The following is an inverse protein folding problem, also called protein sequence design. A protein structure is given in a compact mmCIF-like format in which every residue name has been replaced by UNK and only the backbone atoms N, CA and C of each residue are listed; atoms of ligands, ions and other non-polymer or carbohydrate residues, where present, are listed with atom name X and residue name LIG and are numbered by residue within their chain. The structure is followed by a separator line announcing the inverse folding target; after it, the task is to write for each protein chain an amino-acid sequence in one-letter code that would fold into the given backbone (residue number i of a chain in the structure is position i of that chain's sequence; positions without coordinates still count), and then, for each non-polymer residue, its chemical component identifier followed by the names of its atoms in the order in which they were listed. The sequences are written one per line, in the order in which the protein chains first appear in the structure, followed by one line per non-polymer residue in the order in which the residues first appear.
data_IF_167679467381
#
_entry.id   IF_167679467381
#
_cell.length_a   1.000
_cell.length_b   1.000
_cell.length_c   1.000
_cell.angle_alpha   90.00
_cell.angle_beta   90.00
_cell.angle_gamma   90.00
#
_symmetry.space_group_name_H-M   'P 1'
#
loop_
_entity.id
_entity.type
_entity.pdbx_description
1 polymer ?
#
# COMPACT_ATOMS: atom_id res chain seq x y z
N UNK A 1 29.78 -17.90 -10.11
CA UNK A 1 29.05 -16.57 -10.24
C UNK A 1 27.68 -16.23 -9.48
N UNK A 2 26.83 -17.19 -9.18
CA UNK A 2 25.34 -16.99 -8.57
C UNK A 2 25.47 -16.44 -7.19
N UNK A 3 26.22 -17.04 -6.41
CA UNK A 3 27.00 -16.25 -5.36
C UNK A 3 26.61 -14.64 -4.68
N UNK A 4 27.15 -13.93 -5.84
CA UNK A 4 26.96 -12.47 -6.11
C UNK A 4 26.28 -11.90 -6.16
N UNK A 5 25.21 -12.56 -6.59
CA UNK A 5 23.71 -11.69 -6.62
C UNK A 5 22.93 -11.70 -5.25
N UNK A 6 22.52 -10.35 -4.82
CA UNK A 6 21.24 -10.96 -3.39
C UNK A 6 20.23 -11.29 -4.15
N UNK A 7 19.63 -12.72 -3.32
CA UNK A 7 18.61 -13.62 -3.40
C UNK A 7 17.20 -12.77 -4.13
N UNK A 8 17.52 -11.39 -3.67
CA UNK A 8 16.01 -10.81 -3.95
C UNK A 8 15.59 -10.41 -5.95
N UNK A 9 16.90 -10.26 -6.29
CA UNK A 9 17.04 -10.02 -7.74
C UNK A 9 17.21 -11.34 -8.47
N UNK A 10 17.39 -12.61 -7.70
CA UNK A 10 17.50 -13.60 -8.89
C UNK A 10 16.36 -14.40 -9.50
N UNK A 11 15.11 -13.48 -9.31
CA UNK A 11 13.95 -14.08 -9.54
C UNK A 11 12.80 -12.71 -9.59
N UNK A 12 11.66 -13.15 -10.49
CA UNK A 12 10.90 -11.27 -10.54
C UNK A 12 10.23 -11.99 -8.84
N UNK A 13 9.87 -13.61 -8.73
CA UNK A 13 9.17 -14.19 -7.60
C UNK A 13 9.64 -13.60 -6.39
N UNK A 14 10.86 -13.27 -6.23
CA UNK A 14 11.71 -13.17 -5.22
C UNK A 14 11.50 -11.75 -4.80
N UNK A 15 12.20 -10.91 -5.85
CA UNK A 15 11.93 -9.26 -5.24
C UNK A 15 10.27 -8.91 -5.51
N UNK A 16 9.32 -9.80 -5.71
CA UNK A 16 7.93 -9.69 -5.45
C UNK A 16 7.57 -9.80 -3.86
N UNK A 17 8.00 -11.24 -3.27
CA UNK A 17 7.94 -11.11 -2.16
C UNK A 17 8.60 -10.57 -0.98
N UNK A 18 9.61 -10.24 -1.70
CA UNK A 18 10.77 -9.68 -0.62
C UNK A 18 9.74 -7.64 -0.32
N UNK A 19 9.19 -7.23 -2.03
CA UNK A 19 8.48 -5.99 -2.10
C UNK A 19 7.23 -6.08 -1.13
N UNK A 20 6.40 -7.16 -0.89
CA UNK A 20 5.18 -7.15 -0.34
C UNK A 20 5.31 -7.03 1.08
N UNK A 21 6.76 -8.21 1.52
CA UNK A 21 7.17 -8.44 2.90
C UNK A 21 7.73 -6.72 3.23
N UNK A 22 8.52 -6.11 2.13
CA UNK A 22 8.69 -4.84 2.90
C UNK A 22 7.67 -3.73 3.24
N UNK A 23 6.14 -3.88 2.38
CA UNK A 23 5.34 -3.33 2.75
C UNK A 23 4.78 -3.35 3.89
N UNK A 24 4.26 -4.75 4.44
CA UNK A 24 3.94 -4.93 4.93
C UNK A 24 4.67 -4.55 6.59
N UNK A 25 5.97 -5.23 6.79
CA UNK A 25 6.79 -4.35 7.73
C UNK A 25 6.71 -2.62 8.07
N UNK A 26 6.93 -1.90 6.66
CA UNK A 26 6.24 -0.52 7.13
C UNK A 26 5.12 -0.17 7.84
N UNK A 27 3.64 -1.00 8.00
CA UNK A 27 2.97 -0.61 8.92
C UNK A 27 3.51 -1.11 10.20
N UNK A 28 4.18 -1.53 10.68
CA UNK A 28 4.81 -1.37 12.14
C UNK A 28 5.21 -0.43 12.10
N UNK A 29 5.62 0.61 11.90
CA UNK A 29 6.10 1.76 11.78
C UNK A 29 4.71 3.48 12.31
N UNK A 30 4.43 3.83 13.10
CA UNK A 30 3.40 4.64 13.05
C UNK A 30 3.09 5.78 12.76
N UNK A 31 3.91 6.10 11.71
CA UNK A 31 3.52 6.71 10.54
C UNK A 31 2.51 6.98 9.60
N UNK A 32 1.93 8.36 9.49
CA UNK A 32 0.94 8.33 8.94
C UNK A 32 0.86 8.63 7.41
N UNK A 33 2.17 8.97 6.87
CA UNK A 33 2.78 8.71 5.37
C UNK A 33 3.17 7.53 5.00
N UNK A 34 3.55 6.73 6.14
CA UNK A 34 3.70 5.52 5.72
C UNK A 34 2.78 4.34 5.61
N UNK A 35 1.49 4.89 6.07
CA UNK A 35 0.06 4.13 6.40
C UNK A 35 -0.16 4.75 4.57
N UNK A 36 -0.35 5.90 4.51
CA UNK A 36 -0.88 6.22 2.96
C UNK A 36 0.08 5.75 1.82
N UNK A 37 0.81 5.83 1.93
CA UNK A 37 1.80 4.86 1.19
C UNK A 37 2.13 3.95 0.78
N UNK A 38 1.92 2.65 1.95
CA UNK A 38 1.55 1.23 1.87
C UNK A 38 0.04 0.85 0.88
N UNK A 39 -0.85 2.11 1.26
CA UNK A 39 -2.09 2.10 0.71
C UNK A 39 -2.36 1.89 -0.52
N UNK A 40 -1.30 2.82 -0.85
CA UNK A 40 -1.56 3.26 -2.33
C UNK A 40 -1.05 2.52 -2.89
N UNK A 41 0.37 1.69 -2.93
CA UNK A 41 0.63 0.61 -3.00
C UNK A 41 -0.32 -0.54 -3.29
N UNK A 42 -0.88 -0.98 -2.02
CA UNK A 42 -2.14 -1.95 -2.00
C UNK A 42 -2.85 -1.58 -2.62
N UNK A 43 -3.28 -0.40 -3.12
CA UNK A 43 -4.58 -0.38 -4.17
C UNK A 43 -4.33 -0.40 -5.62
N UNK A 44 -3.10 -0.14 -6.01
CA UNK A 44 -2.77 -0.36 -7.02
C UNK A 44 -3.00 -2.14 -7.81
N UNK A 45 -2.52 -2.88 -7.55
CA UNK A 45 -2.22 -4.39 -7.55
C UNK A 45 -3.20 -4.90 -7.02
N UNK A 46 -4.24 -6.05 -7.56
CA UNK A 46 -5.48 -6.85 -6.97
C UNK A 46 -4.47 -7.97 -6.06
N UNK A 47 -3.03 -8.24 -6.16
CA UNK A 47 -2.65 -9.45 -5.21
C UNK A 47 -1.77 -8.80 -4.32
N UNK A 48 -1.57 -7.36 -3.99
CA UNK A 48 -0.98 -6.71 -2.90
C UNK A 48 -2.08 -6.52 -2.07
N UNK A 49 -3.66 -5.60 -2.63
CA UNK A 49 -4.53 -5.74 -1.94
C UNK A 49 -4.60 -7.04 -0.92
N UNK A 50 -5.02 -7.87 -1.73
CA UNK A 50 -5.11 -8.88 -0.88
C UNK A 50 -4.80 -9.31 0.22
N UNK A 51 -3.27 -9.00 0.08
CA UNK A 51 -2.38 -9.29 1.41
C UNK A 51 -2.43 -8.45 1.88
N UNK A 52 -2.28 -7.07 1.83
CA UNK A 52 -2.25 -6.20 2.37
C UNK A 52 -3.74 -5.52 3.23
N UNK A 53 -4.85 -5.72 2.75
CA UNK A 53 -6.31 -5.23 3.09
C UNK A 53 -5.98 -5.60 4.72
N UNK A 54 -5.62 -6.86 5.45
CA UNK A 54 -6.07 -7.12 6.27
C UNK A 54 -5.06 -6.29 7.22
N UNK A 55 -3.70 -5.93 7.26
CA UNK A 55 -3.17 -5.05 8.33
C UNK A 55 -3.76 -3.91 8.34
N UNK A 56 -3.83 -3.15 6.66
CA UNK A 56 -3.77 -2.23 6.49
C UNK A 56 -5.38 -1.49 7.58
N UNK A 57 -5.96 -2.34 7.32
CA UNK A 57 -7.53 -1.96 7.94
C UNK A 57 -7.58 -2.18 9.27
N UNK A 58 -6.66 -3.08 9.71
CA UNK A 58 -5.90 -2.98 11.51
C UNK A 58 -5.35 -1.62 11.73
N UNK A 59 -4.56 -1.28 11.22
CA UNK A 59 -4.15 0.38 11.25
C UNK A 59 -4.84 1.76 10.84
N UNK A 60 -5.69 1.49 10.21
CA UNK A 60 -6.50 2.27 9.97
C UNK A 60 -7.45 2.61 11.02
N UNK A 61 -8.14 1.76 11.81
CA UNK A 61 -8.96 1.49 12.94
C UNK A 61 -7.82 2.17 14.03
N UNK A 62 -6.66 1.85 14.67
CA UNK A 62 -5.59 2.47 15.25
C UNK A 62 -5.35 3.82 14.51
N UNK A 63 -4.94 4.36 13.81
CA UNK A 63 -4.52 5.83 13.41
C UNK A 63 -5.56 6.87 13.90
N UNK A 64 -7.31 5.91 13.42
CA UNK A 64 -8.47 6.83 13.68
C UNK A 64 -8.92 7.28 15.23
N UNK A 65 -8.15 6.41 16.23
CA UNK A 65 -8.18 6.25 17.59
C UNK A 65 -7.50 7.41 18.26
N UNK A 66 -6.12 7.94 17.41
CA UNK A 66 -5.13 8.68 17.92
C UNK A 66 -5.39 10.23 17.48
N UNK A 67 -4.73 10.97 17.67
CA UNK A 67 -4.59 12.35 17.36
C UNK A 67 -3.84 12.31 15.51
N UNK A 68 -4.48 12.34 15.05
CA UNK A 68 -3.63 12.50 13.26
C UNK A 68 -2.59 13.48 13.33
N UNK A 69 -1.45 13.07 13.33
CA UNK A 69 -0.26 13.90 12.87
C UNK A 69 0.76 13.47 11.56
N UNK A 70 1.08 14.49 11.09
CA UNK A 70 1.64 13.63 9.52
C UNK A 70 2.13 15.11 8.67
N UNK A 71 2.46 14.92 7.44
CA UNK A 71 2.49 16.00 6.66
C UNK A 71 1.27 16.51 6.28
N UNK A 72 0.59 17.61 6.14
CA UNK A 72 -0.40 18.31 5.49
C UNK A 72 -1.37 17.52 4.12
N UNK A 73 -0.59 17.01 3.50
CA UNK A 73 -1.40 16.32 2.13
C UNK A 73 -1.82 15.02 2.70
N UNK A 74 -0.92 13.93 3.43
CA UNK A 74 -1.53 12.60 4.02
C UNK A 74 -2.37 12.54 5.34
N UNK A 75 -2.88 13.71 5.82
CA UNK A 75 -3.60 14.42 7.00
C UNK A 75 -4.96 14.37 6.19
N UNK A 76 -4.81 15.13 5.10
CA UNK A 76 -6.13 15.28 4.04
C UNK A 76 -6.26 14.41 3.53
N UNK A 77 -5.48 13.02 2.83
CA UNK A 77 -5.86 11.95 2.30
C UNK A 77 -6.88 11.39 3.15
N UNK A 78 -5.96 10.83 4.39
CA UNK A 78 -6.62 10.51 5.44
C UNK A 78 -7.83 10.98 5.82
N UNK A 79 -8.17 12.13 6.03
CA UNK A 79 -9.44 12.84 6.64
C UNK A 79 -10.32 12.50 5.32
N UNK A 80 -10.11 12.61 4.09
CA UNK A 80 -11.17 11.91 3.14
C UNK A 80 -11.18 10.64 3.29
N UNK A 81 -10.62 9.48 3.78
CA UNK A 81 -10.68 8.04 3.83
C UNK A 81 -11.13 7.46 5.30
N UNK A 82 -11.12 8.74 5.99
CA UNK A 82 -12.61 8.30 7.07
C UNK A 82 -13.96 8.76 6.79
N UNK A 83 -13.91 9.63 5.92
CA UNK A 83 -15.17 9.69 5.39
C UNK A 83 -16.41 9.06 4.71
N UNK A 84 -15.14 7.69 3.94
CA UNK A 84 -15.17 6.79 3.04
C UNK A 84 -15.30 5.45 3.93
N UNK A 85 -15.72 4.29 3.79
CA UNK A 85 -15.41 3.33 4.33
C UNK A 85 -14.32 2.95 4.20
N UNK A 86 -13.26 2.06 4.42
CA UNK A 86 -12.27 1.67 3.96
C UNK A 86 -12.84 -0.02 3.37
N UNK A 87 -13.70 -0.28 3.39
CA UNK A 87 -13.88 -1.54 2.66
C UNK A 87 -14.86 -1.59 1.82
N UNK A 88 -15.14 -0.57 1.57
CA UNK A 88 -15.70 0.04 -0.01
C UNK A 88 -14.35 0.93 -0.69
N UNK A 89 -13.33 0.86 -0.34
CA UNK A 89 -12.07 0.60 -1.59
C UNK A 89 -11.90 0.07 -2.59
N UNK A 90 -11.55 0.21 -3.47
CA UNK A 90 -11.32 -0.84 -4.72
C UNK A 90 -9.74 -0.48 -5.12
N UNK A 91 -9.50 -1.66 -5.77
CA UNK A 91 -8.25 -1.41 -7.08
C UNK A 91 -8.23 -0.28 -8.18
N UNK A 92 -7.29 0.06 -8.27
CA UNK A 92 -6.92 0.90 -9.39
C UNK A 92 -7.67 -0.36 -11.08
N UNK A 93 -8.47 0.21 -11.64
CA UNK A 93 -8.90 0.22 -12.60
C UNK A 93 -8.24 0.51 -13.84
N UNK A 94 -7.81 -0.15 -14.61
CA UNK A 94 -6.99 0.39 -15.87
C UNK A 94 -8.31 -0.39 -17.44
N UNK A 95 -7.92 1.12 -18.40
CA UNK A 95 -8.92 1.20 -19.10
C UNK A 95 -7.83 1.79 -20.45
N UNK A 96 -8.78 1.05 -21.36
CA UNK A 96 -8.03 1.17 -22.84
C UNK A 96 -8.46 2.01 -23.46
N UNK A 97 -7.72 4.02 -23.83
CA UNK A 97 -8.34 4.49 -24.16
C UNK A 97 -7.29 4.98 -25.84
N UNK A 98 -7.59 4.93 -26.55
CA UNK A 98 -6.56 4.64 -27.92
C UNK A 98 -5.73 4.45 -28.26
N UNK A 99 -5.70 3.35 -27.79
CA UNK A 99 -4.40 2.00 -28.02
C UNK A 99 -3.48 2.19 -26.35
N UNK A 100 -3.95 3.37 -25.35
CA UNK A 100 -2.85 3.60 -24.58
C UNK A 100 -3.85 3.14 -22.99
N UNK A 101 -3.05 2.48 -22.02
CA UNK A 101 -3.87 1.92 -20.84
C UNK A 101 -3.22 2.70 -20.12
N UNK A 102 -4.26 3.38 -19.27
CA UNK A 102 -4.88 4.47 -18.23
C UNK A 102 -5.83 3.71 -16.87
N UNK A 103 -4.93 4.22 -15.62
CA UNK A 103 -5.19 4.15 -14.45
C UNK A 103 -6.34 5.46 -14.68
#
# INVERSE_FOLDING_TARGET
MQDLINPIFQSKQNLENAFIDGLESMLEHDELGVFILVLANALFDDKLWKKLRPALAKKFEQLKSNPITGAPDDVDVFNQLTQLNFDELEVTQWREIGGFELQ
#
